data_IF_768535539701
#
_entry.id   IF_768535539701
#
_cell.length_a   1.000
_cell.length_b   1.000
_cell.length_c   1.000
_cell.angle_alpha   90.00
_cell.angle_beta   90.00
_cell.angle_gamma   90.00
#
_symmetry.space_group_name_H-M   'P 1'
#
loop_
_entity.id
_entity.type
_entity.pdbx_description
1 polymer ?
#
# COMPACT_ATOMS: atom_id res chain seq x y z
N UNK A 1 13.32 4.76 -30.99
CA UNK A 1 12.77 4.82 -30.38
C UNK A 1 13.17 4.54 -28.59
N UNK A 2 12.29 5.05 -27.58
CA UNK A 2 12.91 4.55 -26.41
C UNK A 2 11.81 3.61 -25.59
N UNK A 3 12.69 3.08 -24.91
CA UNK A 3 11.90 1.55 -24.37
C UNK A 3 12.48 2.37 -22.49
N UNK A 4 11.14 2.41 -21.78
CA UNK A 4 10.69 2.45 -20.71
C UNK A 4 10.50 1.47 -19.76
N UNK A 5 10.10 0.10 -19.99
CA UNK A 5 10.20 -0.86 -19.60
C UNK A 5 8.40 -1.41 -19.77
N UNK A 6 7.99 -2.58 -18.51
CA UNK A 6 6.80 -3.14 -18.85
C UNK A 6 5.94 -1.98 -17.95
N UNK A 7 4.38 -2.25 -18.19
CA UNK A 7 3.84 -1.31 -17.19
C UNK A 7 2.48 -2.64 -16.43
N UNK A 8 1.92 -1.71 -15.66
CA UNK A 8 0.68 -2.61 -14.77
C UNK A 8 0.23 -3.46 -14.90
N UNK A 9 -0.14 -3.64 -16.80
CA UNK A 9 -0.50 -4.52 -17.57
C UNK A 9 -0.15 -5.56 -18.14
N UNK A 10 0.87 -5.33 -17.75
CA UNK A 10 1.93 -6.16 -18.91
C UNK A 10 2.11 -5.33 -20.47
N UNK A 11 1.79 -4.79 -20.82
CA UNK A 11 2.06 -3.73 -21.65
C UNK A 11 3.48 -3.17 -22.00
N UNK A 12 4.29 -2.83 -22.85
CA UNK A 12 5.57 -1.93 -22.95
C UNK A 12 5.27 -0.56 -22.81
N UNK A 13 5.66 0.40 -22.54
CA UNK A 13 5.90 1.94 -22.59
C UNK A 13 7.17 2.05 -23.32
N UNK A 14 7.06 2.90 -24.19
CA UNK A 14 7.71 3.43 -25.25
C UNK A 14 7.73 5.04 -25.49
N UNK A 15 8.75 5.97 -25.39
CA UNK A 15 8.65 6.94 -26.64
C UNK A 15 8.97 6.98 -28.15
N UNK A 16 7.67 7.42 -29.20
CA UNK A 16 8.25 7.59 -30.54
C UNK A 16 8.01 9.03 -30.78
N UNK A 17 8.88 9.61 -31.42
CA UNK A 17 8.51 11.11 -31.72
C UNK A 17 7.86 12.06 -30.51
N UNK A 18 8.72 11.94 -29.46
CA UNK A 18 8.32 12.61 -28.58
C UNK A 18 6.84 12.23 -27.87
N UNK A 19 5.97 12.09 -28.06
CA UNK A 19 4.95 10.94 -27.07
C UNK A 19 4.94 9.76 -26.78
N UNK A 20 4.40 9.36 -25.51
CA UNK A 20 4.42 8.21 -24.55
C UNK A 20 3.54 7.30 -25.03
N UNK A 21 3.97 6.07 -25.22
CA UNK A 21 2.67 4.86 -26.24
C UNK A 21 2.79 3.43 -25.08
N UNK A 22 1.54 3.21 -25.03
CA UNK A 22 1.66 2.22 -24.14
C UNK A 22 1.42 0.69 -25.12
N UNK A 23 2.38 0.00 -25.75
CA UNK A 23 2.67 -1.10 -26.07
C UNK A 23 1.83 -2.22 -25.70
N UNK A 24 0.63 -3.06 -26.43
CA UNK A 24 0.29 -4.22 -25.90
C UNK A 24 1.49 -5.63 -26.19
N UNK A 25 1.83 -6.41 -25.21
CA UNK A 25 2.58 -7.98 -25.30
C UNK A 25 1.71 -8.75 -26.46
N UNK A 26 1.79 -7.78 -27.96
CA UNK A 26 0.93 -8.92 -29.02
C UNK A 26 1.82 -8.63 -30.23
N UNK A 27 2.30 -9.60 -30.67
CA UNK A 27 4.00 -9.55 -32.02
C UNK A 27 2.84 -9.31 -33.03
N UNK A 28 1.51 -9.12 -33.09
CA UNK A 28 0.83 -8.72 -34.31
C UNK A 28 0.78 -7.54 -34.38
N UNK A 29 1.22 -6.58 -33.21
CA UNK A 29 1.79 -5.13 -32.98
C UNK A 29 2.82 -4.79 -33.98
N UNK A 30 2.57 -3.57 -34.54
CA UNK A 30 3.99 -3.23 -35.36
C UNK A 30 5.08 -2.70 -34.78
N UNK A 31 4.64 -2.17 -33.40
CA UNK A 31 5.63 -1.00 -32.31
C UNK A 31 6.23 -2.49 -31.59
N UNK A 32 5.23 -4.05 -31.30
CA UNK A 32 5.77 -4.73 -30.45
C UNK A 32 6.83 -5.21 -31.27
N UNK A 33 6.62 -5.60 -32.41
CA UNK A 33 7.94 -6.43 -33.36
C UNK A 33 9.06 -5.32 -33.52
N UNK A 34 8.97 -4.35 -33.66
CA UNK A 34 9.96 -3.22 -33.46
C UNK A 34 10.67 -3.36 -32.17
N UNK A 35 9.91 -3.85 -31.11
CA UNK A 35 10.35 -3.62 -29.54
C UNK A 35 11.38 -5.24 -29.74
N UNK A 36 10.56 -6.52 -30.15
CA UNK A 36 11.29 -7.23 -30.17
C UNK A 36 12.30 -7.26 -31.01
N UNK A 37 12.99 -7.04 -32.24
CA UNK A 37 14.08 -6.47 -32.52
C UNK A 37 15.13 -5.68 -31.70
N UNK A 38 14.21 -4.54 -31.35
CA UNK A 38 15.67 -4.25 -30.26
C UNK A 38 15.74 -5.13 -29.36
N UNK A 39 15.04 -5.90 -28.67
CA UNK A 39 15.14 -7.37 -27.56
C UNK A 39 16.56 -8.29 -28.55
N UNK A 40 16.72 -8.40 -29.79
CA UNK A 40 17.22 -9.50 -30.76
C UNK A 40 18.03 -8.96 -30.46
N UNK A 41 18.85 -7.76 -30.54
CA UNK A 41 20.20 -6.99 -30.65
C UNK A 41 20.41 -7.23 -29.08
N UNK A 42 20.19 -7.23 -28.10
CA UNK A 42 20.68 -7.93 -26.60
C UNK A 42 19.97 -6.86 -25.65
N UNK A 43 19.51 -6.08 -26.12
CA UNK A 43 18.35 -4.88 -25.30
C UNK A 43 17.74 -6.08 -24.46
N UNK A 44 17.58 -5.48 -22.98
CA UNK A 44 16.16 -6.20 -22.51
C UNK A 44 15.39 -5.16 -21.56
N UNK A 45 13.62 -5.21 -21.69
CA UNK A 45 12.75 -4.58 -21.59
C UNK A 45 13.14 -4.43 -19.62
N UNK A 46 13.19 -3.18 -19.04
CA UNK A 46 13.26 -3.02 -17.80
C UNK A 46 12.02 -3.52 -17.08
N UNK A 47 11.57 -4.38 -16.13
CA UNK A 47 10.95 -4.82 -15.22
C UNK A 47 10.09 -4.02 -14.94
N UNK A 48 8.46 -3.78 -15.13
CA UNK A 48 7.92 -3.52 -14.17
C UNK A 48 8.22 -2.96 -12.48
N UNK A 49 8.00 -2.11 -12.45
CA UNK A 49 8.40 -1.32 -10.88
C UNK A 49 6.97 -0.41 -10.26
N UNK A 50 6.45 -0.85 -9.67
CA UNK A 50 5.43 -0.03 -8.93
C UNK A 50 5.69 1.35 -8.16
N UNK A 51 5.17 1.96 -8.90
CA UNK A 51 5.42 3.18 -7.83
C UNK A 51 5.50 3.27 -6.40
N UNK A 52 6.23 3.75 -5.62
CA UNK A 52 6.49 4.01 -4.29
C UNK A 52 5.38 4.02 -3.50
N UNK A 53 4.77 3.43 -2.39
CA UNK A 53 3.60 3.89 -1.84
C UNK A 53 3.85 5.34 -1.22
N UNK A 54 2.28 5.89 -1.95
CA UNK A 54 2.76 7.66 -1.40
C UNK A 54 2.04 7.47 0.34
N UNK A 55 2.13 8.78 1.30
CA UNK A 55 1.44 9.03 2.48
C UNK A 55 0.22 7.77 2.39
N UNK A 56 -0.85 8.46 1.51
CA UNK A 56 -2.12 8.07 1.89
C UNK A 56 -2.11 6.78 1.65
N UNK A 57 -1.33 6.01 1.05
CA UNK A 57 -1.21 4.13 0.77
C UNK A 57 -0.98 3.81 1.81
N UNK A 58 -0.23 4.46 3.27
CA UNK A 58 0.43 3.92 4.08
C UNK A 58 -0.83 4.12 5.14
N UNK A 59 -1.49 5.57 4.78
CA UNK A 59 -2.79 6.01 5.98
C UNK A 59 -3.74 4.59 5.33
N UNK A 60 -4.16 4.59 4.50
CA UNK A 60 -5.02 4.01 4.16
C UNK A 60 -4.53 2.49 4.60
N UNK A 61 -3.85 1.35 4.82
CA UNK A 61 -3.31 0.27 4.94
C UNK A 61 -3.94 0.53 6.80
N UNK A 62 -3.40 1.21 7.19
CA UNK A 62 -3.19 1.48 8.65
C UNK A 62 -4.53 1.45 9.16
N UNK A 63 -5.68 2.78 8.37
CA UNK A 63 -7.07 2.34 8.43
C UNK A 63 -8.05 1.16 8.69
N UNK A 64 -7.58 0.64 7.29
CA UNK A 64 -8.29 -0.89 6.83
C UNK A 64 -7.83 -1.64 8.02
N UNK A 65 -6.21 -1.56 8.12
CA UNK A 65 -6.34 -2.93 9.77
C UNK A 65 -7.19 -2.43 10.88
N UNK A 66 -7.09 -1.27 10.82
CA UNK A 66 -7.69 -0.85 12.45
C UNK A 66 -9.46 -1.62 12.30
N UNK A 67 -9.84 -0.86 11.06
CA UNK A 67 -11.17 -1.11 10.84
C UNK A 67 -11.12 -2.78 11.08
N UNK A 68 -10.23 -3.84 10.23
CA UNK A 68 -10.44 -5.22 10.20
C UNK A 68 -10.15 -5.08 11.68
N UNK A 69 -9.31 -4.92 12.85
CA UNK A 69 -9.54 -5.19 14.03
C UNK A 69 -10.87 -5.30 14.78
N UNK A 70 -11.56 -4.10 14.40
CA UNK A 70 -12.76 -4.15 15.05
C UNK A 70 -13.59 -4.66 14.84
N UNK A 71 -14.00 -5.07 13.47
CA UNK A 71 -14.94 -6.12 12.87
C UNK A 71 -14.58 -7.93 13.13
N UNK A 72 -13.70 -7.78 13.74
CA UNK A 72 -13.18 -9.23 14.52
C UNK A 72 -13.70 -9.08 15.94
N UNK A 73 -14.56 -7.96 16.79
CA UNK A 73 -15.08 -8.08 17.53
C UNK A 73 -16.88 -7.63 17.30
N UNK A 74 -17.00 -8.08 15.62
CA UNK A 74 -18.60 -8.14 15.34
C UNK A 74 -18.87 -6.33 15.19
N UNK A 75 -17.92 -5.38 15.30
CA UNK A 75 -18.14 -3.84 15.19
C UNK A 75 -17.91 -3.61 13.83
N UNK A 76 -18.96 -2.92 13.41
CA UNK A 76 -18.54 -2.24 11.68
C UNK A 76 -17.76 -1.84 11.54
N UNK A 77 -17.01 -0.91 12.54
CA UNK A 77 -15.56 -0.05 11.85
C UNK A 77 -14.96 -0.07 13.05
N UNK A 78 -13.88 1.07 13.13
CA UNK A 78 -12.81 1.17 13.93
C UNK A 78 -13.73 2.49 15.05
N UNK A 79 -14.35 3.41 14.65
CA UNK A 79 -15.08 4.44 15.20
C UNK A 79 -16.35 4.29 15.95
N UNK A 80 -17.19 3.14 15.32
CA UNK A 80 -18.28 2.00 16.22
C UNK A 80 -17.55 1.86 17.34
N UNK A 81 -16.49 0.85 17.32
CA UNK A 81 -15.84 0.05 18.48
C UNK A 81 -15.45 1.08 19.23
N UNK A 82 -14.88 2.12 19.05
CA UNK A 82 -14.48 3.19 19.77
C UNK A 82 -15.48 4.36 20.43
N UNK A 83 -17.05 4.64 20.11
CA UNK A 83 -17.91 4.74 20.62
C UNK A 83 -18.50 4.48 21.46
N UNK A 84 -18.24 2.98 21.86
CA UNK A 84 -18.76 2.28 22.91
C UNK A 84 -18.10 2.80 24.60
N UNK A 85 -16.87 3.66 24.51
CA UNK A 85 -16.60 3.74 25.75
C UNK A 85 -17.58 3.83 27.06
N UNK A 86 -19.06 4.47 26.92
CA UNK A 86 -19.91 4.62 27.79
C UNK A 86 -20.50 3.80 27.90
N UNK A 87 -20.65 2.81 27.09
CA UNK A 87 -21.84 1.89 27.19
C UNK A 87 -22.10 1.18 28.33
N UNK A 88 -23.64 0.93 28.68
CA UNK A 88 -24.17 0.47 29.76
C UNK A 88 -23.84 -1.61 29.65
N UNK A 89 -23.07 -1.59 28.87
CA UNK A 89 -22.86 -2.92 28.56
C UNK A 89 -21.36 -3.08 28.77
N UNK A 90 -20.64 -3.81 30.23
CA UNK A 90 -19.23 -3.75 30.42
C UNK A 90 -18.67 -4.20 29.44
N UNK A 91 -18.67 -5.38 28.54
CA UNK A 91 -17.54 -5.97 27.76
C UNK A 91 -17.29 -4.99 26.54
N UNK A 92 -18.52 -4.44 26.04
CA UNK A 92 -18.41 -2.88 24.93
C UNK A 92 -17.65 -2.26 25.55
N UNK A 93 -17.93 -1.33 26.44
CA UNK A 93 -16.99 -0.35 27.12
C UNK A 93 -15.27 -1.14 27.47
N UNK A 94 -15.73 -2.15 27.97
CA UNK A 94 -14.04 -2.75 28.57
C UNK A 94 -12.85 -2.66 26.76
N UNK A 95 -13.62 -3.18 25.81
CA UNK A 95 -13.00 -3.91 24.35
C UNK A 95 -13.24 -2.28 24.10
N UNK A 96 -13.67 -1.04 24.01
CA UNK A 96 -13.77 0.05 23.37
C UNK A 96 -12.23 0.84 23.76
N UNK A 97 -12.19 0.51 25.24
CA UNK A 97 -11.27 1.44 25.76
C UNK A 97 -9.74 0.70 25.47
N UNK A 98 -9.90 -0.66 25.14
CA UNK A 98 -8.55 -1.30 24.65
C UNK A 98 -8.29 -1.13 23.48
N UNK A 99 -9.39 -1.09 22.46
CA UNK A 99 -8.93 -0.73 21.09
C UNK A 99 -8.21 0.81 21.21
N UNK A 100 -9.16 1.71 21.58
CA UNK A 100 -8.75 3.10 21.80
C UNK A 100 -6.64 3.17 21.66
N UNK A 101 -6.36 2.64 23.30
CA UNK A 101 -5.34 2.41 23.52
C UNK A 101 -4.55 1.97 22.29
N UNK A 102 -4.70 0.82 21.87
CA UNK A 102 -4.04 0.40 20.81
C UNK A 102 -4.10 0.93 19.96
N UNK A 103 -5.41 1.96 19.58
CA UNK A 103 -5.24 2.24 18.33
C UNK A 103 -4.25 3.78 17.96
N UNK A 104 -4.11 4.15 18.99
CA UNK A 104 -3.58 5.38 19.97
C UNK A 104 -1.51 5.22 19.73
N UNK A 105 -1.38 4.00 19.96
CA UNK A 105 -0.32 3.32 19.82
C UNK A 105 0.33 3.35 18.55
N UNK A 106 -0.61 2.73 17.28
CA UNK A 106 -0.49 2.28 16.02
C UNK A 106 -0.34 3.84 15.46
N UNK A 107 -1.40 4.41 15.76
CA UNK A 107 -1.04 5.84 14.91
C UNK A 107 -0.05 6.73 15.52
N UNK A 108 0.52 6.40 16.53
CA UNK A 108 1.89 7.24 17.24
C UNK A 108 3.29 6.42 16.26
N UNK A 109 2.96 5.01 16.77
CA UNK A 109 4.35 4.57 15.62
C UNK A 109 4.60 5.34 14.52
N UNK A 110 3.12 4.59 13.75
CA UNK A 110 2.83 5.28 12.41
C UNK A 110 3.87 6.31 11.68
N UNK A 111 3.19 7.57 12.75
CA UNK A 111 3.44 9.23 12.10
C UNK A 111 5.14 9.33 12.47
N UNK A 112 5.58 8.70 13.87
CA UNK A 112 6.90 8.41 13.88
C UNK A 112 7.79 7.79 13.01
N UNK A 113 7.56 7.16 12.54
CA UNK A 113 8.55 6.02 11.33
C UNK A 113 8.13 7.02 9.88
N UNK A 114 7.07 7.35 9.65
CA UNK A 114 6.65 7.85 8.24
C UNK A 114 7.11 8.80 7.93
N UNK A 115 7.58 9.80 9.18
CA UNK A 115 8.18 10.99 9.85
C UNK A 115 9.74 10.89 9.35
N UNK A 116 10.37 9.60 9.62
CA UNK A 116 11.53 9.01 8.98
C UNK A 116 12.22 8.99 8.04
N UNK A 117 11.09 8.04 7.46
CA UNK A 117 11.01 8.01 5.78
C UNK A 117 11.00 9.50 5.00
N UNK A 118 10.01 10.32 5.47
CA UNK A 118 10.16 11.75 4.68
C UNK A 118 11.40 12.37 5.11
N UNK A 119 12.21 12.32 5.92
CA UNK A 119 13.17 12.47 6.62
C UNK A 119 14.44 11.90 5.79
N UNK A 120 14.21 11.10 5.07
CA UNK A 120 15.33 10.45 4.70
C UNK A 120 16.75 9.60 5.69
N UNK A 121 15.88 9.64 6.61
CA UNK A 121 16.45 8.60 8.04
C UNK A 121 16.48 7.14 7.84
N UNK A 122 15.25 6.75 6.87
CA UNK A 122 14.85 5.60 7.11
C UNK A 122 14.14 5.17 5.61
N UNK A 123 14.47 4.00 4.97
CA UNK A 123 13.77 3.61 3.20
C UNK A 123 12.86 2.82 3.66
N UNK A 124 11.98 3.87 2.80
CA UNK A 124 11.11 3.42 2.55
C UNK A 124 10.30 2.20 2.00
N UNK A 125 9.83 1.15 3.03
CA UNK A 125 9.06 -0.13 3.19
C UNK A 125 7.77 -0.01 2.09
N UNK A 126 7.53 -1.69 2.12
CA UNK A 126 6.11 -1.47 1.71
C UNK A 126 4.79 -1.32 2.29
N UNK A 127 3.89 -1.21 1.63
CA UNK A 127 2.67 -0.53 3.20
C UNK A 127 2.66 -2.13 4.11
N UNK A 128 2.51 -2.98 3.32
CA UNK A 128 2.54 -4.59 3.77
C UNK A 128 3.22 -4.79 4.96
N UNK A 129 4.69 -4.73 4.22
CA UNK A 129 6.10 -4.22 5.76
C UNK A 129 5.70 -3.87 6.46
N UNK A 130 5.74 -2.80 6.22
CA UNK A 130 4.46 -1.75 7.47
C UNK A 130 4.09 -1.83 8.81
N UNK A 131 2.92 -2.67 7.75
CA UNK A 131 1.98 -3.00 8.90
C UNK A 131 2.26 -4.07 10.19
N UNK A 132 3.21 -4.96 9.20
CA UNK A 132 3.91 -6.16 10.07
C UNK A 132 4.29 -5.54 11.62
N UNK A 133 4.80 -4.12 11.21
CA UNK A 133 5.77 -3.59 12.61
C UNK A 133 4.92 -3.18 13.63
N UNK A 134 3.71 -3.03 13.35
CA UNK A 134 2.59 -2.22 13.69
C UNK A 134 2.31 -3.33 15.07
N UNK A 135 2.22 -2.37 16.60
CA UNK A 135 1.64 -2.96 17.89
C UNK A 135 0.64 -3.96 17.56
N UNK A 136 0.50 -5.56 18.28
CA UNK A 136 -0.65 -6.14 17.98
C UNK A 136 -1.85 -5.71 19.30
N UNK A 137 -2.66 -5.83 18.71
CA UNK A 137 -3.93 -5.63 19.68
C UNK A 137 -3.86 -6.45 20.99
N UNK A 138 -3.97 -6.06 22.27
CA UNK A 138 -4.51 -7.09 23.49
C UNK A 138 -5.80 -6.58 23.97
N UNK A 139 -7.22 -7.56 24.03
CA UNK A 139 -8.36 -7.94 24.55
C UNK A 139 -8.62 -8.16 25.84
N UNK A 140 -8.91 -7.67 26.61
CA UNK A 140 -9.67 -7.96 27.84
C UNK A 140 -10.23 -8.84 28.03
N UNK A 141 -10.05 -9.87 28.92
CA UNK A 141 -10.55 -11.57 28.96
C UNK A 141 -12.14 -11.36 29.45
#
# INVERSE_FOLDING_TARGET
MIVHGFNSTGGVEITIDGERWSVPDDLTNRHRQMIAEWEAEGNTIPPYQPPAPSLTDYENAIQGMIDATAKEKLFRDGVTLASYTASTNPRWAAESVAFIAWRDEVWAYAYSELAKVQAGQRDQPTAEDFLTELPPIVWPD
#
